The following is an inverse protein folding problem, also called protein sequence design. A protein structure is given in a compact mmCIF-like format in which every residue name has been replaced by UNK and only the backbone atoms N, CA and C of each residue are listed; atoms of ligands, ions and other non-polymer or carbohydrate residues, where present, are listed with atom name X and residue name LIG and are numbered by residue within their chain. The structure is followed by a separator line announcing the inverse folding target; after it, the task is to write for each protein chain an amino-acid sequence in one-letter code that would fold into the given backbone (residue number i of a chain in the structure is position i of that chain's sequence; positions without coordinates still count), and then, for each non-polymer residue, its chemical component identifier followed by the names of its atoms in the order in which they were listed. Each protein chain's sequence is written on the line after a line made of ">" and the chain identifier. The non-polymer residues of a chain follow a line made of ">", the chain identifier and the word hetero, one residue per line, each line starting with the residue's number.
data_IF_308521245395
#
_entry.id   IF_308521245395
#
_cell.length_a   1.000
_cell.length_b   1.000
_cell.length_c   1.000
_cell.angle_alpha   90.00
_cell.angle_beta   90.00
_cell.angle_gamma   90.00
#
_symmetry.space_group_name_H-M   'P 1'
#
loop_
_entity.id
_entity.type
_entity.pdbx_description
1 polymer ?
#
# COMPACT_ATOMS: atom_id res chain seq x y z
N UNK A 1 -19.07 -15.16 -17.42
CA UNK A 1 -19.25 -14.26 -16.57
C UNK A 1 -18.07 -14.31 -15.26
N UNK A 2 -17.73 -13.72 -14.36
CA UNK A 2 -17.17 -14.22 -13.50
C UNK A 2 -17.13 -15.08 -12.30
N UNK A 3 -16.84 -15.63 -12.13
CA UNK A 3 -17.17 -16.40 -10.62
C UNK A 3 -17.35 -15.70 -9.38
N UNK A 4 -18.86 -15.49 -8.49
CA UNK A 4 -19.24 -14.63 -7.94
C UNK A 4 -19.37 -15.49 -6.37
N UNK A 5 -18.53 -14.75 -5.03
CA UNK A 5 -18.34 -15.25 -3.75
C UNK A 5 -19.13 -13.91 -3.48
N UNK A 6 -19.57 -14.49 -2.22
CA UNK A 6 -20.42 -13.20 -1.04
C UNK A 6 -20.22 -14.03 0.61
N UNK A 7 -20.17 -13.06 1.19
CA UNK A 7 -19.95 -13.25 2.92
C UNK A 7 -19.26 -14.86 2.67
N UNK A 8 -18.52 -14.78 2.29
CA UNK A 8 -17.19 -16.74 2.77
C UNK A 8 -16.49 -16.52 3.77
N UNK A 9 -15.93 -17.04 4.32
CA UNK A 9 -14.67 -17.26 5.28
C UNK A 9 -13.60 -17.97 4.57
N UNK A 10 -12.60 -17.70 4.54
CA UNK A 10 -11.52 -19.00 3.40
C UNK A 10 -10.45 -18.71 4.76
N UNK A 11 -9.79 -19.50 5.04
CA UNK A 11 -9.23 -20.20 6.36
C UNK A 11 -7.73 -20.84 5.99
N UNK A 12 -6.50 -20.74 5.52
CA UNK A 12 -5.82 -21.62 6.19
C UNK A 12 -5.22 -22.13 4.61
N UNK A 13 -5.65 -21.39 3.28
CA UNK A 13 -5.59 -21.94 2.11
C UNK A 13 -4.14 -21.37 1.53
N UNK A 14 -3.45 -22.37 0.77
CA UNK A 14 -2.46 -22.32 -0.23
C UNK A 14 -3.06 -22.03 -1.51
N UNK A 15 -3.31 -21.00 -2.24
CA UNK A 15 -3.41 -20.60 -3.45
C UNK A 15 -2.72 -20.96 -4.70
N UNK A 16 -2.94 -21.85 -5.34
CA UNK A 16 -2.42 -22.15 -6.67
C UNK A 16 -1.85 -20.77 -7.89
N UNK A 17 -0.48 -20.56 -8.60
CA UNK A 17 -1.40 -19.21 -9.74
C UNK A 17 -2.31 -18.80 -9.95
N UNK A 18 -2.90 -19.87 -10.67
CA UNK A 18 -4.02 -19.12 -11.53
C UNK A 18 -5.79 -19.90 -10.78
N UNK A 19 -5.57 -19.99 -9.36
CA UNK A 19 -6.73 -20.45 -8.64
C UNK A 19 -7.64 -19.27 -8.48
N UNK A 20 -7.46 -17.94 -8.45
CA UNK A 20 -8.40 -16.84 -7.85
C UNK A 20 -8.58 -16.45 -9.27
N UNK A 21 -8.14 -16.40 -10.38
CA UNK A 21 -8.88 -15.98 -11.45
C UNK A 21 -9.70 -16.38 -12.07
N UNK A 22 -10.32 -14.33 -12.52
CA UNK A 22 -11.70 -14.56 -12.98
C UNK A 22 -12.65 -14.36 -11.65
N UNK A 23 -12.77 -14.40 -10.64
CA UNK A 23 -13.42 -14.38 -9.63
C UNK A 23 -13.58 -12.69 -8.97
N UNK A 24 -14.98 -12.59 -8.28
CA UNK A 24 -15.58 -11.67 -7.39
C UNK A 24 -15.94 -11.89 -6.15
N UNK A 25 -15.27 -11.06 -5.60
CA UNK A 25 -15.24 -11.93 -3.96
C UNK A 25 -16.18 -10.46 -3.60
N UNK A 26 -16.78 -10.33 -2.48
CA UNK A 26 -17.58 -9.40 -1.88
C UNK A 26 -17.87 -9.74 -0.09
N UNK A 27 -17.68 -8.78 0.48
CA UNK A 27 -17.80 -9.02 1.88
C UNK A 27 -16.90 -10.33 2.60
N UNK A 28 -16.12 -10.85 1.93
CA UNK A 28 -15.34 -11.81 1.83
C UNK A 28 -14.17 -11.59 2.95
N UNK A 29 -13.81 -12.30 4.05
CA UNK A 29 -12.41 -12.98 4.76
C UNK A 29 -11.90 -13.76 4.61
N UNK A 30 -10.62 -13.42 4.42
CA UNK A 30 -9.50 -14.42 4.07
C UNK A 30 -8.70 -14.27 5.17
N UNK A 31 -8.29 -15.88 5.97
CA UNK A 31 -7.69 -15.77 7.61
C UNK A 31 -6.32 -16.72 7.23
N UNK A 32 -5.17 -15.92 7.37
CA UNK A 32 -3.63 -17.27 7.35
C UNK A 32 -3.70 -18.15 5.13
N UNK A 33 -4.29 -16.86 4.70
CA UNK A 33 -4.07 -17.63 2.93
C UNK A 33 -2.72 -16.85 2.63
N UNK A 34 -2.22 -18.23 2.03
CA UNK A 34 -1.13 -17.64 1.10
C UNK A 34 -1.37 -17.77 -0.31
N UNK A 35 -0.96 -16.47 -1.09
CA UNK A 35 -1.20 -15.95 -2.20
C UNK A 35 0.05 -15.68 -3.04
N UNK A 36 1.06 -15.81 -2.47
CA UNK A 36 2.66 -15.94 -3.12
C UNK A 36 2.54 -16.58 -4.26
N UNK A 37 3.39 -15.27 -5.12
CA UNK A 37 3.65 -15.55 -6.69
C UNK A 37 2.43 -15.94 -7.40
N UNK A 38 1.21 -16.30 -6.90
CA UNK A 38 0.03 -16.04 -7.44
C UNK A 38 0.12 -14.98 -8.84
N UNK A 39 -0.79 -15.38 -9.48
CA UNK A 39 -0.93 -14.16 -10.98
C UNK A 39 -2.91 -13.98 -10.91
N UNK A 40 -3.23 -13.02 -10.60
CA UNK A 40 -4.36 -12.71 -10.15
C UNK A 40 -5.07 -11.68 -12.00
N UNK A 41 -5.68 -12.27 -12.30
CA UNK A 41 -6.23 -11.62 -13.91
C UNK A 41 -7.75 -11.45 -13.22
N UNK A 42 -7.82 -10.43 -13.72
CA UNK A 42 -9.75 -10.00 -13.68
C UNK A 42 -10.46 -10.49 -11.93
N UNK A 43 -9.53 -10.22 -11.27
CA UNK A 43 -10.30 -10.03 -9.74
C UNK A 43 -10.81 -9.40 -9.12
N UNK A 44 -11.58 -9.31 -8.66
CA UNK A 44 -12.62 -8.00 -8.41
C UNK A 44 -12.71 -8.12 -6.19
N UNK A 45 -12.09 -7.44 -5.83
CA UNK A 45 -12.47 -7.87 -3.75
C UNK A 45 -12.92 -6.08 -3.67
N UNK A 46 -14.37 -6.32 -3.44
CA UNK A 46 -15.42 -5.81 -2.61
C UNK A 46 -15.24 -6.17 -0.98
N UNK A 47 -15.29 -4.79 -0.50
CA UNK A 47 -15.52 -4.92 1.46
C UNK A 47 -14.65 -6.39 1.66
N UNK A 48 -13.78 -6.74 1.24
CA UNK A 48 -12.96 -7.83 1.82
C UNK A 48 -11.90 -7.30 2.71
N UNK A 49 -11.65 -8.22 3.39
CA UNK A 49 -10.76 -8.60 4.70
C UNK A 49 -9.79 -9.74 4.44
N UNK A 50 -8.67 -8.93 4.78
CA UNK A 50 -7.43 -10.04 4.78
C UNK A 50 -6.28 -9.68 5.83
N UNK A 51 -6.91 -11.25 6.96
CA UNK A 51 -5.59 -10.73 8.08
C UNK A 51 -4.89 -12.13 7.88
N UNK A 52 -3.30 -11.61 8.01
CA UNK A 52 -2.34 -12.93 8.54
C UNK A 52 -2.24 -13.29 6.65
N UNK A 53 -2.36 -12.86 5.56
CA UNK A 53 -2.50 -13.16 4.62
C UNK A 53 -0.78 -12.48 4.08
N UNK A 54 -0.20 -13.65 2.87
CA UNK A 54 0.89 -13.13 2.55
C UNK A 54 0.83 -12.98 0.95
N UNK A 55 0.54 -12.18 0.28
CA UNK A 55 1.11 -12.12 -1.07
C UNK A 55 2.84 -12.31 -2.05
N UNK A 56 3.67 -11.95 -1.43
CA UNK A 56 4.61 -11.85 -1.48
C UNK A 56 5.01 -12.14 -3.03
N UNK A 57 5.58 -11.24 -3.81
CA UNK A 57 6.09 -11.25 -5.38
C UNK A 57 4.50 -12.04 -6.10
N UNK A 58 3.21 -11.34 -5.63
CA UNK A 58 2.07 -11.83 -6.35
C UNK A 58 2.10 -10.42 -7.59
N UNK A 59 1.36 -11.01 -8.90
CA UNK A 59 1.52 -9.93 -9.96
C UNK A 59 -0.50 -9.72 -9.75
N UNK A 60 -0.59 -8.86 -9.68
CA UNK A 60 -2.05 -7.75 -9.48
C UNK A 60 -2.66 -7.30 -10.16
N UNK A 61 -2.46 -7.79 -11.69
CA UNK A 61 -2.68 -7.09 -13.22
C UNK A 61 -4.08 -7.17 -13.03
N UNK A 62 -4.35 -5.75 -13.11
CA UNK A 62 -5.73 -5.29 -13.36
C UNK A 62 -7.09 -5.86 -12.73
N UNK A 63 -6.52 -6.29 -11.29
CA UNK A 63 -7.28 -6.56 -10.16
C UNK A 63 -7.55 -5.43 -9.24
N UNK A 64 -9.32 -5.32 -9.24
CA UNK A 64 -9.94 -4.24 -8.65
C UNK A 64 -9.98 -4.31 -7.16
N UNK A 65 -9.94 -3.20 -6.33
CA UNK A 65 -9.76 -3.28 -4.40
C UNK A 65 -10.57 -2.25 -4.14
N UNK A 66 -11.67 -2.65 -3.70
CA UNK A 66 -12.98 -1.61 -3.43
C UNK A 66 -13.02 -2.26 -2.43
N UNK A 67 -12.47 -0.98 -1.29
CA UNK A 67 -13.24 -1.05 0.42
C UNK A 67 -12.65 -2.20 0.77
N UNK A 68 -11.12 -2.04 0.81
CA UNK A 68 -10.05 -3.22 1.62
C UNK A 68 -9.36 -3.49 2.24
N UNK A 69 -9.36 -3.97 3.05
CA UNK A 69 -8.67 -3.97 4.63
C UNK A 69 -7.46 -5.42 4.92
N UNK A 70 -6.21 -4.74 4.94
CA UNK A 70 -5.19 -5.92 5.20
C UNK A 70 -5.12 -5.31 6.53
N UNK A 71 -4.89 -6.36 7.24
CA UNK A 71 -4.56 -6.67 8.56
C UNK A 71 -2.93 -7.80 8.63
N UNK A 72 -1.84 -7.44 9.16
CA UNK A 72 -0.70 -8.36 9.68
C UNK A 72 -0.42 -8.73 8.58
N UNK A 73 -0.60 -8.59 7.35
CA UNK A 73 0.04 -9.39 5.77
C UNK A 73 1.31 -8.93 5.17
N UNK A 74 1.42 -9.89 4.56
CA UNK A 74 3.07 -9.98 4.11
C UNK A 74 2.72 -9.62 2.66
N UNK A 75 3.13 -8.09 2.29
CA UNK A 75 2.57 -7.60 0.88
C UNK A 75 4.46 -7.46 0.33
N UNK A 76 5.12 -8.34 0.38
CA UNK A 76 6.47 -7.54 -0.10
C UNK A 76 6.23 -7.66 -2.02
N UNK A 77 6.97 -6.88 -2.40
CA UNK A 77 7.39 -7.01 -3.83
C UNK A 77 5.89 -7.05 -4.92
N UNK A 78 4.99 -6.39 -4.20
CA UNK A 78 4.17 -6.03 -5.11
C UNK A 78 3.50 -4.82 -5.80
N UNK A 79 3.36 -4.99 -7.09
CA UNK A 79 2.98 -3.96 -7.94
C UNK A 79 2.02 -3.64 -7.79
N UNK A 80 1.25 -2.60 -7.09
CA UNK A 80 -0.18 -2.03 -6.66
C UNK A 80 -0.34 -1.03 -8.23
N UNK A 81 0.47 -0.54 -8.84
CA UNK A 81 0.71 0.44 -10.32
C UNK A 81 -0.12 -0.27 -11.04
N UNK A 82 -0.34 -1.46 -11.37
CA UNK A 82 -0.59 -2.54 -12.46
C UNK A 82 -2.54 -3.19 -11.79
N UNK A 83 -2.72 -2.49 -10.93
CA UNK A 83 -4.05 -2.53 -10.54
C UNK A 83 -5.47 -2.04 -11.14
N UNK A 84 -6.46 -2.10 -11.07
CA UNK A 84 -7.81 -1.20 -11.72
C UNK A 84 -7.22 -0.10 -10.78
N UNK A 85 -7.14 1.15 -12.08
CA UNK A 85 -7.15 2.29 -11.41
C UNK A 85 -8.63 3.47 -10.89
N UNK A 86 -9.67 2.64 -11.38
CA UNK A 86 -11.19 3.52 -11.28
C UNK A 86 -11.41 3.74 -10.02
N UNK A 87 -11.31 2.64 -8.86
CA UNK A 87 -11.51 2.51 -7.66
C UNK A 87 -10.68 1.70 -6.98
N UNK A 88 -9.26 2.10 -6.10
CA UNK A 88 -8.27 1.55 -5.12
C UNK A 88 -8.77 2.40 -4.12
N UNK A 89 -9.18 1.59 -2.54
CA UNK A 89 -9.74 1.97 -1.52
C UNK A 89 -9.69 0.83 -0.79
N UNK A 90 -8.18 0.45 -0.04
CA UNK A 90 -6.99 -0.03 0.67
C UNK A 90 -7.09 0.59 2.21
N UNK A 91 -7.10 -0.12 3.04
CA UNK A 91 -6.25 0.33 4.07
C UNK A 91 -5.78 -0.83 5.01
N UNK A 92 -4.34 -0.34 5.58
CA UNK A 92 -3.14 -1.44 5.53
C UNK A 92 -3.11 -0.96 6.99
N UNK A 93 -2.83 -2.60 7.97
CA UNK A 93 -2.48 -2.25 9.42
C UNK A 93 -1.69 -3.24 9.54
N UNK A 94 -0.81 -2.54 10.51
CA UNK A 94 0.97 -3.88 10.71
C UNK A 94 1.20 -4.65 9.64
N UNK A 95 1.52 -3.95 8.38
CA UNK A 95 1.77 -5.36 7.44
C UNK A 95 3.32 -4.52 6.76
N UNK A 96 3.41 -5.54 6.15
CA UNK A 96 5.10 -5.44 5.72
C UNK A 96 4.78 -5.49 4.18
N UNK A 97 5.24 -4.25 3.50
CA UNK A 97 5.07 -3.89 2.05
C UNK A 97 5.92 -3.56 1.66
N UNK A 98 7.14 -3.95 2.24
CA UNK A 98 8.75 -3.49 1.32
C UNK A 98 8.91 -3.89 -0.35
N UNK A 99 9.34 -2.98 -0.76
CA UNK A 99 9.72 -2.97 -2.35
C UNK A 99 8.76 -2.80 -3.21
N UNK A 100 7.45 -3.07 -2.27
CA UNK A 100 6.12 -3.02 -3.11
C UNK A 100 6.37 -1.69 -4.24
N UNK A 101 5.30 -1.07 -4.81
CA UNK A 101 5.05 -0.29 -6.12
C UNK A 101 3.79 0.81 -6.31
N UNK A 102 3.45 1.55 -5.83
CA UNK A 102 2.56 2.65 -5.92
C UNK A 102 2.31 3.49 -7.08
N UNK A 103 3.53 3.68 -7.93
CA UNK A 103 4.12 4.64 -8.98
C UNK A 103 2.80 5.43 -9.63
N UNK A 104 2.47 6.94 -9.49
CA UNK A 104 1.24 7.04 -10.93
C UNK A 104 0.16 6.94 -10.18
N UNK A 105 -0.25 6.04 -8.67
CA UNK A 105 -1.35 5.83 -8.63
C UNK A 105 -2.39 7.04 -7.78
N UNK A 106 -3.65 6.96 -7.68
CA UNK A 106 -4.41 7.86 -6.63
C UNK A 106 -4.82 7.55 -5.76
N UNK A 107 -4.05 7.31 -4.45
CA UNK A 107 -4.16 6.90 -3.31
C UNK A 107 -4.67 7.61 -2.11
N UNK A 108 -5.77 8.51 -2.28
CA UNK A 108 -5.84 9.75 -1.66
C UNK A 108 -6.68 9.20 -0.51
N UNK A 109 -6.26 9.78 1.16
CA UNK A 109 -7.05 9.15 2.54
C UNK A 109 -6.54 8.56 2.20
N UNK A 110 -6.19 6.92 1.50
CA UNK A 110 -5.48 5.90 2.24
C UNK A 110 -4.74 5.79 3.91
N UNK A 111 -4.99 5.25 4.76
CA UNK A 111 -4.26 5.01 5.84
C UNK A 111 -3.14 3.73 5.72
N UNK A 112 -1.79 3.93 6.27
CA UNK A 112 -0.72 3.16 6.57
C UNK A 112 -0.51 2.90 8.04
N UNK A 113 -1.02 2.23 8.94
CA UNK A 113 -1.17 2.34 10.44
C UNK A 113 0.40 0.71 10.64
N UNK A 114 1.07 1.05 11.12
CA UNK A 114 2.68 0.25 11.93
C UNK A 114 2.56 -0.52 10.82
N UNK A 115 3.42 0.03 9.69
CA UNK A 115 3.38 -0.57 8.48
C UNK A 115 4.99 -0.46 7.88
N UNK A 116 5.55 -1.71 7.86
CA UNK A 116 6.94 -0.95 7.12
C UNK A 116 6.90 -1.05 5.19
N UNK A 117 7.47 -0.22 5.41
CA UNK A 117 7.37 0.37 4.03
C UNK A 117 8.48 1.09 3.62
N UNK A 118 9.26 0.10 3.83
CA UNK A 118 10.74 0.18 3.50
C UNK A 118 11.32 0.05 1.14
N UNK A 119 11.86 0.76 1.28
CA UNK A 119 12.31 1.03 -0.54
C UNK A 119 10.60 1.09 -1.38
N UNK A 120 9.99 1.45 -0.67
CA UNK A 120 8.67 1.47 -1.35
C UNK A 120 8.22 2.81 -2.76
N UNK A 121 8.01 1.96 -3.97
CA UNK A 121 8.14 3.17 -5.10
C UNK A 121 6.31 4.01 -4.95
N UNK A 122 6.32 5.44 -4.35
CA UNK A 122 5.53 6.57 -4.70
C UNK A 122 5.94 7.32 -5.34
N UNK A 123 6.58 7.12 -6.36
CA UNK A 123 7.00 8.27 -7.55
C UNK A 123 5.56 8.59 -8.10
N UNK A 124 5.68 9.93 -8.40
CA UNK A 124 4.36 10.48 -9.20
C UNK A 124 3.11 9.68 -8.70
N UNK A 125 2.61 9.70 -7.14
CA UNK A 125 1.51 9.05 -6.73
C UNK A 125 0.50 10.54 -6.11
N UNK A 126 -0.13 10.25 -5.89
CA UNK A 126 -1.24 11.13 -5.58
C UNK A 126 -1.64 10.29 -4.07
N UNK A 127 -1.01 11.09 -2.90
CA UNK A 127 -0.90 10.98 -1.59
C UNK A 127 -1.22 12.20 -0.43
N UNK A 128 -2.28 12.50 -1.36
CA UNK A 128 -3.56 13.64 -0.54
C UNK A 128 -4.12 13.27 0.37
N UNK A 129 -3.86 13.92 1.24
CA UNK A 129 -4.39 13.45 3.01
C UNK A 129 -4.06 11.77 3.45
N UNK A 130 -3.19 11.07 2.79
CA UNK A 130 -2.76 10.58 3.41
C UNK A 130 -1.85 9.75 4.85
N UNK A 131 -2.57 8.68 5.46
CA UNK A 131 -1.89 9.10 6.83
C UNK A 131 -1.01 7.86 6.82
N UNK A 132 0.44 8.57 7.42
CA UNK A 132 1.65 7.41 7.72
C UNK A 132 1.64 7.35 9.18
N UNK A 133 0.94 6.23 9.73
CA UNK A 133 1.26 6.19 11.52
C UNK A 133 2.03 5.04 12.01
N UNK A 134 2.83 5.23 12.17
CA UNK A 134 4.04 4.76 13.08
C UNK A 134 4.63 3.36 11.91
N UNK A 135 4.97 4.11 10.43
CA UNK A 135 5.18 3.84 9.33
C UNK A 135 6.34 4.03 8.82
N UNK A 136 7.56 2.54 9.13
CA UNK A 136 9.01 2.33 8.38
C UNK A 136 9.02 2.97 7.06
N UNK A 137 9.71 4.35 6.67
CA UNK A 137 9.60 4.92 5.12
C UNK A 137 10.60 4.97 4.70
N UNK A 138 12.17 3.94 5.14
CA UNK A 138 13.45 3.52 5.06
C UNK A 138 13.26 3.58 3.47
N UNK A 139 14.08 4.48 2.78
CA UNK A 139 14.61 4.51 1.35
C UNK A 139 13.25 4.65 0.46
N UNK A 140 11.96 5.09 0.76
CA UNK A 140 10.86 4.90 -0.17
C UNK A 140 10.85 6.29 -0.63
N UNK A 141 10.88 6.22 -2.24
CA UNK A 141 10.73 7.38 -3.49
C UNK A 141 9.52 8.15 -3.51
N UNK A 142 9.81 9.00 -3.25
CA UNK A 142 8.63 9.77 -3.06
C UNK A 142 8.43 11.44 -4.46
N UNK A 143 9.42 11.31 -5.34
CA UNK A 143 9.75 12.39 -6.27
C UNK A 143 8.48 12.51 -7.25
N UNK A 144 8.39 13.72 -7.69
CA UNK A 144 6.61 13.89 -8.10
C UNK A 144 5.46 13.52 -7.60
N UNK A 145 5.64 13.01 -6.56
CA UNK A 145 4.48 12.70 -5.26
C UNK A 145 3.70 14.02 -5.33
N UNK A 146 2.10 13.90 -4.87
CA UNK A 146 1.62 14.80 -4.18
C UNK A 146 0.93 14.64 -3.05
N UNK A 147 1.46 15.33 -2.18
CA UNK A 147 1.47 14.81 -0.79
C UNK A 147 1.06 15.87 0.18
N UNK A 148 0.06 16.43 -0.96
CA UNK A 148 -0.95 17.83 0.19
C UNK A 148 -1.51 17.40 1.20
N UNK A 149 -1.23 17.75 2.71
CA UNK A 149 -2.50 17.81 3.73
C UNK A 149 -1.71 15.61 4.14
N UNK A 150 -0.60 15.32 3.22
CA UNK A 150 -0.66 14.18 4.41
C UNK A 150 0.36 14.50 5.61
N UNK A 151 0.00 12.95 6.47
CA UNK A 151 0.59 12.90 7.93
C UNK A 151 1.73 12.02 7.80
N UNK A 152 2.32 12.48 8.42
CA UNK A 152 3.77 11.80 8.25
C UNK A 152 4.27 11.61 9.63
N UNK A 153 3.36 12.08 10.54
CA UNK A 153 3.82 12.26 12.16
C UNK A 153 4.40 11.53 12.91
N UNK A 154 4.06 10.39 12.42
CA UNK A 154 4.51 9.28 13.82
C UNK A 154 5.52 8.46 12.80
N UNK A 155 5.60 8.75 11.98
CA UNK A 155 6.47 8.14 10.65
C UNK A 155 8.04 8.94 10.82
N UNK A 156 8.88 7.95 10.51
CA UNK A 156 10.47 7.44 10.34
C UNK A 156 10.82 7.34 9.10
N UNK A 157 12.47 7.54 9.85
CA UNK A 157 13.33 7.26 8.44
C UNK A 157 12.82 7.63 7.13
N UNK A 158 12.53 8.44 6.81
CA UNK A 158 11.62 9.28 5.85
C UNK A 158 12.80 10.08 5.05
N UNK A 159 13.27 10.04 4.19
CA UNK A 159 13.76 11.45 2.79
C UNK A 159 12.95 12.22 1.91
N UNK A 160 12.38 12.89 2.09
CA UNK A 160 11.96 13.56 0.96
C UNK A 160 12.28 14.70 0.69
N UNK A 161 12.19 15.08 -0.87
CA UNK A 161 13.37 16.67 -0.83
C UNK A 161 11.47 16.99 -1.59
N UNK A 162 11.81 18.18 -0.57
CA UNK A 162 10.59 19.56 -1.25
C UNK A 162 10.52 20.06 -2.14
N UNK A 163 11.85 19.62 -2.96
CA UNK A 163 11.63 20.70 -4.20
C UNK A 163 11.05 19.30 -5.44
N UNK A 164 11.08 18.65 -5.19
CA UNK A 164 10.37 17.54 -6.34
C UNK A 164 8.93 16.98 -5.93
N UNK A 165 9.13 17.16 -4.29
CA UNK A 165 7.49 16.38 -3.96
C UNK A 165 6.34 17.78 -3.41
N UNK A 166 5.45 17.78 -3.67
CA UNK A 166 4.26 18.87 -3.36
C UNK A 166 3.65 18.22 -2.02
N UNK A 167 4.28 19.09 -0.87
CA UNK A 167 3.76 18.89 0.59
C UNK A 167 2.70 20.42 1.09
N UNK A 168 1.96 20.77 0.57
CA UNK A 168 1.01 21.82 1.05
C UNK A 168 0.54 21.13 1.92
N UNK A 169 0.65 22.00 3.61
CA UNK A 169 -0.38 21.52 4.63
C UNK A 169 0.41 20.26 4.80
N UNK A 170 1.51 19.26 4.51
CA UNK A 170 2.11 18.41 4.73
C UNK A 170 2.04 18.63 6.46
N UNK A 171 2.01 17.07 7.56
CA UNK A 171 2.50 17.17 9.11
C UNK A 171 3.40 16.48 9.25
N UNK A 172 4.59 17.03 10.04
CA UNK A 172 5.73 16.18 10.22
C UNK A 172 6.08 16.59 11.37
N UNK A 173 6.74 15.39 12.37
CA UNK A 173 7.47 15.43 13.45
C UNK A 173 8.53 17.07 13.33
N UNK A 174 8.72 17.22 14.45
CA UNK A 174 10.07 18.19 14.69
C UNK A 174 11.54 17.10 14.68
N UNK A 175 11.32 16.18 15.07
CA UNK A 175 12.36 15.27 14.38
C UNK A 175 12.56 14.53 12.98
N UNK A 176 11.08 14.22 12.86
CA UNK A 176 11.11 14.09 11.23
C UNK A 176 11.93 15.19 10.10
N UNK A 177 11.56 16.56 10.43
CA UNK A 177 11.91 17.17 10.03
C UNK A 177 13.76 17.18 9.18
N UNK A 178 14.99 16.66 9.86
CA UNK A 178 15.78 16.31 9.27
C UNK A 178 16.07 15.37 7.83
N UNK A 179 14.87 14.53 7.79
CA UNK A 179 14.24 13.70 6.70
C UNK A 179 14.34 14.65 5.16
N UNK A 180 13.74 16.02 5.62
CA UNK A 180 13.52 16.86 4.70
C UNK A 180 14.21 17.87 4.01
N UNK A 181 15.62 17.42 4.88
CA UNK A 181 16.92 18.11 5.01
C UNK A 181 18.13 17.63 4.57
N UNK A 182 17.63 16.61 4.27
CA UNK A 182 18.84 15.53 3.97
C UNK A 182 19.43 15.87 2.71
N UNK A 183 19.39 16.34 1.58
CA UNK A 183 19.61 16.76 0.57
C UNK A 183 20.27 17.63 0.47
N UNK A 184 20.54 18.58 1.64
CA UNK A 184 20.97 19.90 1.67
C UNK A 184 22.51 19.60 2.56
N UNK A 185 23.01 18.06 3.16
CA UNK A 185 24.00 18.16 3.83
C UNK A 185 24.19 18.98 5.07
N UNK A 186 23.21 19.72 5.64
CA UNK A 186 23.32 20.03 7.01
C UNK A 186 22.93 19.60 8.06
N UNK A 187 23.74 19.84 9.17
CA UNK A 187 23.96 19.22 10.24
C UNK A 187 23.09 20.17 11.42
N UNK A 188 21.88 18.91 11.50
CA UNK A 188 20.88 19.60 13.26
C UNK A 188 21.59 18.85 14.46
N UNK A 189 21.58 20.00 15.13
CA UNK A 189 22.29 19.75 16.21
C UNK A 189 21.43 19.99 17.21
#
# INVERSE_FOLDING_TARGET
>A
MPEYFLDIEYNNIIYSEEEVNFKEFECCTFTNCNFSQCIFLAVTFIDCTFNECTFSNAKINYVAFRTVTFNRCKIKEVNFAMCDKLIFEITFNDCILDFSKFYTLKIKGTSFTNCSLIAVDFMATDLTEVIFENCDLYRSEFAKAIANKANFKTSYNYTIDPTKTKLKKAVFSLEGLKGLLYKHEIVVK
#
